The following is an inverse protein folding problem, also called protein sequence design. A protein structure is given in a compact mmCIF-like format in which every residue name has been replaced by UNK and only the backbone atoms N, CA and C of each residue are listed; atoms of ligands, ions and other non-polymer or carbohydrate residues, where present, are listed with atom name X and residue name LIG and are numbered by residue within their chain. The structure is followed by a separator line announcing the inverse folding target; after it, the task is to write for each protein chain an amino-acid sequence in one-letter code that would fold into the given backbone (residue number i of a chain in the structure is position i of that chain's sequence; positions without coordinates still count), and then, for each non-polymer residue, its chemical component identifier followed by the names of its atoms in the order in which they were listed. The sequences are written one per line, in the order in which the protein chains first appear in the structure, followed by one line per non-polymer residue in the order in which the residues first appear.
data_IF_198222089919
#
_entry.id   IF_198222089919
#
_cell.length_a   1.000
_cell.length_b   1.000
_cell.length_c   1.000
_cell.angle_alpha   90.00
_cell.angle_beta   90.00
_cell.angle_gamma   90.00
#
_symmetry.space_group_name_H-M   'P 1'
#
loop_
_entity.id
_entity.type
_entity.pdbx_description
1 polymer ?
#
# COMPACT_ATOMS: atom_id res chain seq x y z
N UNK A 1 -16.01 5.49 24.89
CA UNK A 1 -16.31 4.06 25.87
C UNK A 1 -15.95 3.12 24.78
N UNK A 2 -15.57 1.99 25.40
CA UNK A 2 -14.91 1.03 24.92
C UNK A 2 -16.54 -0.18 24.42
N UNK A 3 -17.01 -1.24 24.04
CA UNK A 3 -17.63 -1.64 23.45
C UNK A 3 -18.49 -2.46 24.92
N UNK A 4 -19.51 -2.67 24.51
CA UNK A 4 -20.20 -3.02 26.29
C UNK A 4 -19.88 -5.18 26.36
N UNK A 5 -19.65 -5.66 27.14
CA UNK A 5 -19.53 -6.96 27.18
C UNK A 5 -20.44 -7.74 26.21
N UNK A 6 -19.82 -9.20 25.74
CA UNK A 6 -21.14 -9.73 25.43
C UNK A 6 -20.64 -11.06 25.89
N UNK A 7 -22.04 -11.27 26.69
CA UNK A 7 -21.52 -12.74 27.57
C UNK A 7 -21.94 -13.68 26.71
N UNK A 8 -22.09 -15.01 27.06
CA UNK A 8 -22.53 -16.25 25.81
C UNK A 8 -23.80 -16.53 27.20
N UNK A 9 -23.90 -16.09 28.13
CA UNK A 9 -24.94 -16.45 29.06
C UNK A 9 -26.29 -15.91 28.71
N UNK A 10 -26.13 -14.75 28.33
CA UNK A 10 -27.44 -13.64 28.03
C UNK A 10 -27.71 -13.38 26.66
N UNK A 11 -27.07 -14.58 25.73
CA UNK A 11 -27.24 -14.98 24.68
C UNK A 11 -28.22 -16.22 24.42
N UNK A 12 -28.13 -16.49 25.50
CA UNK A 12 -29.66 -17.50 25.74
C UNK A 12 -30.87 -17.13 26.20
N UNK A 13 -30.51 -16.50 26.99
CA UNK A 13 -31.97 -15.13 27.86
C UNK A 13 -32.69 -14.12 26.40
N UNK A 14 -31.91 -13.92 25.73
CA UNK A 14 -32.30 -13.09 24.44
C UNK A 14 -32.95 -11.94 24.75
N UNK A 15 -32.25 -11.21 25.76
CA UNK A 15 -33.02 -10.25 26.65
C UNK A 15 -33.09 -8.93 25.40
N UNK A 16 -34.07 -7.67 26.26
CA UNK A 16 -33.43 -6.25 25.39
C UNK A 16 -32.19 -5.70 25.27
N UNK A 17 -31.60 -5.78 26.23
CA UNK A 17 -30.28 -5.00 26.75
C UNK A 17 -28.93 -6.14 26.10
N UNK A 18 -29.27 -7.66 25.68
CA UNK A 18 -28.55 -8.29 25.22
C UNK A 18 -28.39 -7.80 23.96
N UNK A 19 -29.56 -7.52 23.08
CA UNK A 19 -29.90 -7.23 21.73
C UNK A 19 -29.41 -5.97 21.30
N UNK A 20 -29.51 -4.91 22.28
CA UNK A 20 -28.54 -3.40 22.53
C UNK A 20 -27.53 -3.93 22.46
N UNK A 21 -26.52 -4.39 23.48
CA UNK A 21 -25.19 -4.96 23.24
C UNK A 21 -24.89 -5.49 21.82
N UNK A 22 -25.01 -6.43 21.54
CA UNK A 22 -24.99 -7.16 20.30
C UNK A 22 -25.14 -5.97 18.87
N UNK A 23 -25.72 -5.45 18.69
CA UNK A 23 -26.27 -4.13 18.03
C UNK A 23 -24.81 -3.60 17.93
N UNK A 24 -24.46 -3.15 19.00
CA UNK A 24 -23.06 -2.52 19.36
C UNK A 24 -21.85 -2.76 18.28
N UNK A 25 -22.22 -4.22 18.94
CA UNK A 25 -20.45 -5.04 18.01
C UNK A 25 -21.14 -4.99 16.74
N UNK A 26 -22.06 -5.12 15.95
CA UNK A 26 -22.82 -5.10 14.65
C UNK A 26 -22.31 -4.20 13.93
N UNK A 27 -22.72 -3.32 14.80
CA UNK A 27 -21.86 -1.51 13.93
C UNK A 27 -20.68 -1.50 14.10
N UNK A 28 -20.23 -1.75 14.88
CA UNK A 28 -18.36 -1.65 15.36
C UNK A 28 -18.18 -2.97 13.89
N UNK A 29 -18.56 -3.75 13.76
CA UNK A 29 -18.14 -5.27 12.39
C UNK A 29 -18.64 -4.10 11.35
N UNK A 30 -18.94 -3.69 11.23
CA UNK A 30 -19.71 -2.56 9.85
C UNK A 30 -18.56 -1.61 9.26
N UNK A 31 -18.28 -0.93 10.54
CA UNK A 31 -17.27 0.58 10.55
C UNK A 31 -16.05 -0.07 10.36
N UNK A 32 -15.45 -1.64 10.67
CA UNK A 32 -14.05 -2.26 10.63
C UNK A 32 -14.11 -2.60 9.10
N UNK A 33 -15.38 -3.05 8.53
CA UNK A 33 -15.35 -3.91 7.14
C UNK A 33 -15.14 -2.61 6.44
N UNK A 34 -15.81 -1.74 7.09
CA UNK A 34 -15.33 -0.47 5.83
C UNK A 34 -14.30 0.06 5.27
N UNK A 35 -13.60 0.40 6.95
CA UNK A 35 -12.46 1.01 7.04
C UNK A 35 -11.01 -0.11 6.25
N UNK A 36 -11.52 -0.67 6.30
CA UNK A 36 -10.07 -2.46 5.83
C UNK A 36 -10.33 -2.02 4.05
N UNK A 37 -11.98 -2.11 3.62
CA UNK A 37 -11.86 -1.88 2.54
C UNK A 37 -11.31 -0.79 1.63
N UNK A 38 -11.48 0.49 2.76
CA UNK A 38 -10.77 1.66 1.87
C UNK A 38 -8.91 1.94 2.21
N UNK A 39 -8.59 1.10 3.80
CA UNK A 39 -7.20 0.93 3.71
C UNK A 39 -6.71 -0.09 2.41
N UNK A 40 -7.50 -0.90 2.51
CA UNK A 40 -7.28 -2.03 1.09
C UNK A 40 -7.03 -1.17 -0.32
N UNK A 41 -7.98 -0.36 -0.42
CA UNK A 41 -8.24 0.35 -1.47
C UNK A 41 -6.99 1.50 -2.20
N UNK A 42 -6.36 2.05 -1.00
CA UNK A 42 -5.75 3.33 -0.74
C UNK A 42 -4.22 2.55 -1.12
N UNK A 43 -3.80 1.40 0.06
CA UNK A 43 -3.15 0.65 0.08
C UNK A 43 -2.65 0.29 -1.55
N UNK A 44 -3.40 -0.51 -2.11
CA UNK A 44 -2.89 -0.43 -3.78
C UNK A 44 -2.81 0.15 -4.36
N UNK A 45 -3.30 2.10 -3.69
CA UNK A 45 -3.15 3.03 -5.10
C UNK A 45 -1.80 3.38 -4.74
N UNK A 46 -1.50 3.24 -3.55
CA UNK A 46 0.13 3.66 -2.47
C UNK A 46 0.60 2.68 -3.72
N UNK A 47 0.87 1.63 -3.47
CA UNK A 47 1.87 0.42 -4.47
C UNK A 47 1.81 0.89 -6.15
N UNK A 48 0.77 1.11 -6.62
CA UNK A 48 0.33 1.80 -7.59
C UNK A 48 1.34 3.05 -8.34
N UNK A 49 1.32 3.76 -7.45
CA UNK A 49 2.15 4.97 -7.64
C UNK A 49 3.75 5.02 -7.23
N UNK A 50 3.83 3.47 -6.60
CA UNK A 50 5.58 3.48 -6.41
C UNK A 50 5.64 2.80 -7.72
N UNK A 51 5.18 1.66 -8.25
CA UNK A 51 5.44 1.09 -9.36
C UNK A 51 5.58 2.09 -10.67
N UNK A 52 4.66 3.27 -10.69
CA UNK A 52 4.81 4.47 -11.82
C UNK A 52 6.09 4.72 -11.48
N UNK A 53 6.46 5.89 -10.27
CA UNK A 53 7.83 6.04 -9.94
C UNK A 53 8.87 4.75 -10.16
N UNK A 54 8.95 3.83 -10.02
CA UNK A 54 9.99 2.90 -10.60
C UNK A 54 10.07 2.85 -12.14
N UNK A 55 8.82 3.04 -12.85
CA UNK A 55 9.03 3.01 -14.36
C UNK A 55 9.52 4.20 -14.48
N UNK A 56 9.14 5.39 -13.93
CA UNK A 56 9.95 6.11 -14.08
C UNK A 56 11.63 7.00 -14.12
N UNK A 57 11.79 6.54 -13.43
CA UNK A 57 13.11 6.28 -12.42
C UNK A 57 13.73 5.32 -13.30
N UNK A 58 13.22 4.16 -13.79
CA UNK A 58 13.75 3.17 -14.69
C UNK A 58 14.36 4.21 -16.02
N UNK A 59 13.14 5.02 -16.80
CA UNK A 59 13.44 5.25 -17.75
C UNK A 59 14.31 6.38 -18.05
N UNK A 60 14.11 7.01 -17.25
CA UNK A 60 15.14 7.91 -16.77
C UNK A 60 16.69 7.99 -17.04
N UNK A 61 16.92 7.02 -15.86
CA UNK A 61 18.38 5.74 -15.92
C UNK A 61 18.82 5.87 -17.22
N UNK A 62 17.47 5.00 -17.90
CA UNK A 62 18.16 4.46 -19.26
C UNK A 62 18.30 5.90 -20.28
N UNK A 63 17.67 7.16 -20.24
CA UNK A 63 18.05 8.07 -21.13
C UNK A 63 19.26 8.69 -20.66
N UNK A 64 19.86 8.44 -19.48
CA UNK A 64 20.99 8.77 -18.81
C UNK A 64 22.19 8.00 -19.54
N UNK A 65 22.08 7.05 -19.75
CA UNK A 65 22.92 5.54 -20.43
C UNK A 65 23.27 5.64 -21.36
N UNK A 66 21.89 6.11 -22.42
CA UNK A 66 22.30 6.22 -23.72
C UNK A 66 22.57 7.38 -24.37
N UNK A 67 22.58 8.49 -23.51
CA UNK A 67 23.43 10.10 -23.80
C UNK A 67 24.82 9.73 -24.45
N UNK A 68 24.93 9.96 -25.92
CA UNK A 68 26.09 10.41 -26.77
C UNK A 68 26.61 11.21 -27.22
N UNK A 69 27.68 11.81 -27.22
CA UNK A 69 27.95 13.15 -27.99
C UNK A 69 27.67 13.03 -30.08
N UNK A 70 27.14 13.83 -30.23
CA UNK A 70 27.62 14.09 -31.74
C UNK A 70 28.79 14.29 -31.76
N UNK A 71 30.01 14.06 -32.18
CA UNK A 71 31.49 14.39 -31.90
C UNK A 71 31.57 15.17 -33.23
N UNK A 72 32.50 15.94 -33.50
CA UNK A 72 32.75 16.58 -35.02
C UNK A 72 34.12 16.13 -34.84
N UNK A 73 34.16 15.47 -36.10
CA UNK A 73 35.55 14.39 -36.15
C UNK A 73 35.26 13.01 -35.78
N UNK A 74 36.22 12.43 -36.03
CA UNK A 74 36.59 10.58 -35.48
C UNK A 74 37.01 10.16 -33.92
N UNK A 75 36.82 11.95 -33.15
CA UNK A 75 37.24 10.91 -31.72
C UNK A 75 36.45 12.14 -30.49
N UNK A 76 36.10 11.25 -29.36
CA UNK A 76 35.36 12.17 -28.52
C UNK A 76 36.67 13.08 -27.93
N UNK A 77 36.46 14.22 -27.20
CA UNK A 77 37.51 15.05 -26.11
C UNK A 77 37.46 14.04 -24.99
N UNK A 78 38.43 14.55 -24.16
CA UNK A 78 38.71 14.10 -23.04
C UNK A 78 37.25 14.83 -22.01
N UNK A 79 36.67 15.88 -22.34
CA UNK A 79 35.67 16.73 -21.36
C UNK A 79 34.08 16.01 -21.68
N UNK A 80 33.94 15.18 -23.15
CA UNK A 80 32.99 14.50 -23.68
C UNK A 80 32.78 13.31 -22.73
N UNK A 81 33.79 12.17 -22.96
CA UNK A 81 34.07 11.28 -22.14
C UNK A 81 34.23 11.54 -20.61
N UNK A 82 34.25 12.65 -20.37
CA UNK A 82 33.81 12.63 -19.08
C UNK A 82 32.48 13.36 -18.41
N UNK A 83 31.46 13.42 -19.41
CA UNK A 83 30.70 13.92 -19.01
C UNK A 83 29.63 12.88 -19.11
N UNK A 84 30.01 11.76 -20.07
CA UNK A 84 29.28 10.83 -20.71
C UNK A 84 29.68 9.76 -19.37
N UNK A 85 30.66 9.62 -18.90
CA UNK A 85 30.70 8.70 -17.53
C UNK A 85 30.23 9.18 -16.51
N UNK A 86 30.26 10.74 -16.70
CA UNK A 86 28.91 11.05 -15.39
C UNK A 86 27.41 11.14 -15.26
N UNK A 87 27.17 11.00 -16.22
CA UNK A 87 25.55 10.57 -16.54
C UNK A 87 25.77 8.98 -16.31
N UNK A 88 26.44 8.06 -16.82
CA UNK A 88 26.07 6.83 -16.46
C UNK A 88 26.76 6.20 -15.07
N UNK A 89 27.22 7.15 -14.22
CA UNK A 89 27.63 6.88 -12.65
C UNK A 89 26.12 6.97 -12.40
N UNK A 90 25.45 8.33 -12.33
CA UNK A 90 24.58 8.60 -12.14
C UNK A 90 23.31 7.69 -12.30
N UNK A 91 23.41 7.50 -13.66
CA UNK A 91 22.09 6.26 -14.16
C UNK A 91 22.50 5.00 -13.44
N UNK A 92 23.83 4.23 -12.74
CA UNK A 92 24.21 3.42 -12.17
C UNK A 92 23.69 3.65 -10.51
N UNK A 93 23.84 4.56 -9.95
CA UNK A 93 23.43 4.76 -8.67
C UNK A 93 21.83 4.62 -8.36
N UNK A 94 20.70 5.20 -9.72
CA UNK A 94 19.57 5.87 -9.68
C UNK A 94 19.13 3.99 -10.04
N UNK A 95 19.22 3.27 -10.88
CA UNK A 95 19.55 2.00 -10.96
C UNK A 95 19.39 0.79 -9.76
N UNK A 96 20.53 1.25 -8.90
CA UNK A 96 20.67 0.46 -7.90
C UNK A 96 19.73 0.40 -6.70
N UNK A 97 19.31 1.95 -6.82
CA UNK A 97 18.12 2.11 -5.43
C UNK A 97 17.55 1.90 -5.68
N UNK A 98 16.56 2.05 -7.29
CA UNK A 98 15.14 1.41 -7.69
C UNK A 98 15.52 0.22 -7.76
N UNK A 99 16.61 -0.90 -7.66
CA UNK A 99 16.52 -2.12 -7.35
C UNK A 99 15.88 -2.53 -6.38
N UNK A 100 16.33 -1.63 -4.90
CA UNK A 100 15.76 -1.69 -3.59
C UNK A 100 14.30 -2.02 -3.32
N UNK A 101 13.54 -0.43 -3.91
CA UNK A 101 12.61 -0.31 -4.49
C UNK A 101 11.64 -1.31 -4.76
N UNK A 102 12.07 -1.79 -5.99
CA UNK A 102 11.26 -2.78 -6.92
C UNK A 102 11.43 -4.24 -5.91
N UNK A 103 12.09 -4.50 -4.77
CA UNK A 103 12.31 -5.86 -4.01
C UNK A 103 11.33 -4.84 -2.83
N UNK A 104 10.53 -4.25 -2.44
CA UNK A 104 9.99 -3.64 -1.74
C UNK A 104 8.34 -4.03 -2.52
N UNK A 105 7.93 -3.27 -3.71
CA UNK A 105 7.05 -3.34 -4.39
C UNK A 105 6.47 -4.56 -4.81
N UNK A 106 7.39 -5.32 -5.08
CA UNK A 106 7.13 -7.20 -5.41
C UNK A 106 6.24 -7.63 -4.70
N UNK A 107 7.00 -7.64 -3.57
CA UNK A 107 5.98 -8.56 -2.86
C UNK A 107 4.86 -7.56 -1.34
N UNK A 108 4.52 -6.04 -1.85
CA UNK A 108 3.78 -5.41 -1.39
C UNK A 108 2.45 -5.52 -1.37
N UNK A 109 2.17 -6.49 -2.17
CA UNK A 109 0.54 -7.15 -2.41
C UNK A 109 -0.09 -8.62 -1.50
N UNK A 110 1.12 -9.24 -1.35
CA UNK A 110 0.96 -10.22 -0.59
C UNK A 110 1.25 -10.29 0.90
N UNK A 111 1.96 -8.79 1.02
CA UNK A 111 2.53 -9.02 2.40
C UNK A 111 1.24 -7.97 2.95
N UNK A 112 1.01 -6.89 2.56
CA UNK A 112 -0.21 -5.99 2.77
C UNK A 112 -1.69 -5.86 2.49
N UNK A 113 -1.58 -6.44 1.17
CA UNK A 113 -3.51 -6.49 0.78
C UNK A 113 -3.96 -7.46 0.82
N UNK A 114 -2.85 -8.58 0.34
CA UNK A 114 -4.09 -9.76 0.56
C UNK A 114 -4.02 -10.48 1.96
N UNK A 115 -3.48 -10.40 2.91
CA UNK A 115 -3.69 -10.59 4.47
C UNK A 115 -5.40 -9.74 4.65
N UNK A 116 -4.98 -8.80 4.39
CA UNK A 116 -5.96 -7.05 4.86
C UNK A 116 -7.80 -8.16 4.23
N UNK A 117 -7.68 -8.40 2.69
CA UNK A 117 -8.20 -8.90 2.28
C UNK A 117 -8.90 -10.45 2.66
N UNK A 118 -7.84 -11.17 3.07
CA UNK A 118 -8.23 -12.16 3.28
C UNK A 118 -8.64 -12.30 5.04
N UNK A 119 -8.77 -11.28 6.28
CA UNK A 119 -9.06 -11.52 7.41
C UNK A 119 -10.42 -10.64 6.75
N UNK A 120 -10.94 -9.72 6.05
CA UNK A 120 -12.01 -9.46 5.82
C UNK A 120 -12.99 -10.45 5.03
N UNK A 121 -12.44 -11.09 4.07
CA UNK A 121 -13.39 -12.41 3.40
C UNK A 121 -13.76 -13.49 4.68
N UNK A 122 -12.99 -13.80 5.42
CA UNK A 122 -12.56 -14.74 5.56
C UNK A 122 -13.54 -14.46 7.15
N UNK A 123 -13.17 -13.68 8.46
CA UNK A 123 -13.41 -12.95 9.71
C UNK A 123 -14.63 -12.57 9.81
N UNK A 124 -14.94 -11.35 8.60
CA UNK A 124 -16.05 -10.32 8.54
C UNK A 124 -16.83 -11.22 7.67
N UNK A 125 -16.75 -11.79 7.23
CA UNK A 125 -17.27 -12.39 6.10
C UNK A 125 -18.31 -13.56 7.40
N UNK A 126 -17.41 -14.33 7.63
CA UNK A 126 -18.14 -15.48 8.50
C UNK A 126 -18.70 -15.13 9.65
N UNK A 127 -18.83 -13.96 9.97
CA UNK A 127 -19.40 -13.12 11.18
C UNK A 127 -21.02 -13.11 10.65
N UNK A 128 -20.90 -12.42 9.09
CA UNK A 128 -22.02 -11.27 8.76
C UNK A 128 -23.23 -13.08 8.17
N UNK A 129 -22.38 -14.30 7.66
CA UNK A 129 -22.65 -15.42 7.64
C UNK A 129 -23.67 -16.24 8.67
N UNK A 130 -22.83 -16.19 10.16
CA UNK A 130 -23.54 -16.22 11.42
C UNK A 130 -24.86 -15.31 11.67
N UNK A 131 -24.64 -13.86 11.20
CA UNK A 131 -25.66 -13.43 11.65
C UNK A 131 -27.03 -13.83 10.85
N UNK A 132 -26.88 -13.78 9.67
CA UNK A 132 -27.67 -14.76 8.76
C UNK A 132 -28.40 -16.10 9.45
N UNK A 133 -27.54 -16.72 9.76
CA UNK A 133 -27.97 -17.82 10.41
C UNK A 133 -29.09 -17.45 11.59
N UNK A 134 -28.58 -16.80 12.83
CA UNK A 134 -28.95 -16.51 14.02
C UNK A 134 -30.21 -15.79 13.65
N UNK A 135 -30.20 -14.78 12.48
CA UNK A 135 -31.40 -14.45 12.41
C UNK A 135 -32.92 -14.87 12.00
N UNK A 136 -32.46 -16.11 10.82
CA UNK A 136 -33.02 -16.95 10.64
C UNK A 136 -33.78 -17.82 11.34
N UNK A 137 -32.93 -18.44 12.13
CA UNK A 137 -33.41 -19.28 13.54
C UNK A 137 -33.75 -18.31 14.36
N UNK A 138 -33.99 -17.27 14.82
CA UNK A 138 -34.88 -16.60 15.46
C UNK A 138 -35.99 -15.85 15.01
N UNK A 139 -36.40 -15.61 14.00
CA UNK A 139 -37.39 -15.41 13.08
C UNK A 139 -37.99 -17.08 13.15
N UNK A 140 -37.27 -18.29 13.28
CA UNK A 140 -38.42 -19.15 12.70
C UNK A 140 -39.07 -19.67 14.49
N UNK A 141 -37.64 -19.52 15.59
CA UNK A 141 -38.49 -19.60 16.80
C UNK A 141 -39.52 -18.82 17.18
N UNK A 142 -39.49 -17.76 17.02
CA UNK A 142 -40.24 -17.06 17.74
C UNK A 142 -41.81 -16.92 16.28
N UNK A 143 -41.43 -17.22 15.16
CA UNK A 143 -43.17 -18.19 14.31
C UNK A 143 -43.88 -19.40 15.25
N UNK A 144 -42.58 -19.90 16.04
CA UNK A 144 -43.45 -21.42 16.43
C UNK A 144 -43.78 -21.05 17.70
N UNK A 145 -43.05 -20.25 18.12
CA UNK A 145 -43.29 -19.68 20.01
C UNK A 145 -44.81 -18.86 19.87
N UNK A 146 -45.07 -17.80 18.79
CA UNK A 146 -46.57 -17.10 18.81
C UNK A 146 -47.48 -18.42 18.56
N UNK A 147 -47.23 -19.45 17.32
CA UNK A 147 -48.48 -21.01 17.28
C UNK A 147 -48.91 -21.34 18.58
N UNK A 148 -47.31 -21.83 19.65
CA UNK A 148 -47.51 -22.22 20.56
C UNK A 148 -48.46 -21.23 21.85
N UNK A 149 -48.20 -20.22 21.64
CA UNK A 149 -48.80 -19.43 22.29
C UNK A 149 -50.15 -19.42 22.61
N UNK A 150 -50.46 -19.62 21.10
CA UNK A 150 -51.62 -19.34 20.31
C UNK A 150 -52.02 -20.69 20.70
N UNK A 151 -52.05 -21.84 21.43
CA UNK A 151 -52.53 -22.99 20.93
C UNK A 151 -53.25 -23.39 22.25
N UNK A 152 -54.83 -23.73 21.37
CA UNK A 152 -55.88 -23.95 22.49
C UNK A 152 -55.37 -25.31 23.76
N UNK A 153 -55.50 -25.41 25.04
CA UNK A 153 -55.53 -26.48 25.55
C UNK A 153 -56.65 -27.48 25.33
N UNK A 154 -57.98 -27.49 24.33
CA UNK A 154 -58.68 -28.36 24.32
C UNK A 154 -58.75 -29.11 23.04
N UNK A 155 -57.38 -29.14 22.61
CA UNK A 155 -56.75 -29.92 21.59
C UNK A 155 -56.39 -31.50 22.29
N UNK A 156 -56.38 -32.31 21.13
CA UNK A 156 -55.85 -33.50 21.81
C UNK A 156 -54.56 -33.37 22.08
N UNK A 157 -54.14 -34.11 23.46
CA UNK A 157 -52.99 -34.72 24.02
C UNK A 157 -51.65 -34.98 23.27
N UNK A 158 -51.68 -35.77 22.17
CA UNK A 158 -51.09 -35.69 21.00
C UNK A 158 -50.34 -34.51 20.53
N UNK A 159 -51.32 -33.32 20.06
CA UNK A 159 -50.89 -32.69 19.14
C UNK A 159 -49.93 -31.33 20.28
N UNK A 160 -50.73 -31.54 21.83
CA UNK A 160 -49.89 -30.48 22.70
C UNK A 160 -48.19 -30.89 23.02
N UNK A 161 -48.31 -32.30 23.01
CA UNK A 161 -47.12 -32.62 22.82
C UNK A 161 -45.93 -32.36 21.74
N UNK A 162 -46.55 -33.07 20.64
CA UNK A 162 -45.98 -32.42 19.39
C UNK A 162 -45.80 -30.98 19.28
N UNK A 163 -46.75 -30.24 19.42
CA UNK A 163 -46.17 -28.74 19.90
C UNK A 163 -45.19 -28.65 20.77
N UNK A 164 -44.96 -29.36 21.92
CA UNK A 164 -44.65 -28.97 22.85
C UNK A 164 -42.50 -29.45 22.43
N UNK A 165 -42.53 -30.44 21.98
CA UNK A 165 -41.74 -30.99 21.35
C UNK A 165 -40.83 -30.13 20.59
N UNK A 166 -41.62 -29.72 19.61
CA UNK A 166 -40.90 -28.63 18.38
C UNK A 166 -40.99 -27.43 18.82
N UNK A 167 -41.59 -26.82 19.89
CA UNK A 167 -40.77 -25.43 20.54
C UNK A 167 -39.51 -25.51 21.08
N UNK A 168 -39.42 -27.20 21.47
CA UNK A 168 -38.34 -27.20 22.38
C UNK A 168 -36.69 -27.25 21.45
N UNK A 169 -37.01 -27.91 20.43
CA UNK A 169 -36.28 -28.37 19.46
C UNK A 169 -36.35 -26.74 18.84
N UNK A 170 -37.33 -25.72 18.43
CA UNK A 170 -36.48 -24.76 17.59
C UNK A 170 -35.81 -23.65 18.50
N UNK A 171 -36.15 -23.63 19.68
CA UNK A 171 -35.62 -23.14 21.18
C UNK A 171 -34.27 -23.40 20.96
N UNK A 172 -33.81 -24.94 21.43
CA UNK A 172 -32.59 -25.42 21.03
C UNK A 172 -31.91 -24.68 20.01
N UNK A 173 -32.30 -24.75 19.05
CA UNK A 173 -31.68 -24.72 17.51
C UNK A 173 -31.60 -23.02 17.17
N UNK A 174 -32.27 -22.25 18.09
CA UNK A 174 -32.43 -20.56 18.03
C UNK A 174 -31.08 -20.40 18.85
N UNK A 175 -30.65 -21.00 20.13
CA UNK A 175 -29.42 -21.22 21.42
C UNK A 175 -28.61 -21.52 20.68
N UNK A 176 -28.17 -22.46 19.76
CA UNK A 176 -26.91 -22.83 19.19
C UNK A 176 -26.31 -21.88 18.25
N UNK A 177 -27.25 -21.35 17.50
CA UNK A 177 -26.92 -20.11 16.03
C UNK A 177 -26.69 -19.00 17.18
N UNK A 178 -27.59 -18.72 18.15
CA UNK A 178 -27.18 -16.98 18.96
C UNK A 178 -25.62 -17.33 19.56
N UNK A 179 -25.49 -18.27 20.15
CA UNK A 179 -23.73 -18.68 20.54
C UNK A 179 -22.75 -18.76 19.88
N UNK A 180 -23.14 -19.27 18.54
CA UNK A 180 -22.30 -19.65 17.12
C UNK A 180 -21.57 -18.30 16.79
N UNK A 181 -22.78 -17.04 16.92
CA UNK A 181 -22.94 -15.71 16.20
C UNK A 181 -22.48 -15.17 17.21
N UNK A 182 -22.46 -15.01 18.37
CA UNK A 182 -21.87 -14.35 19.60
C UNK A 182 -19.92 -14.45 19.54
N UNK A 183 -19.82 -15.89 19.53
CA UNK A 183 -18.33 -16.68 19.63
C UNK A 183 -18.26 -15.66 18.05
N UNK A 184 -18.37 -16.11 17.45
CA UNK A 184 -17.87 -15.43 15.53
C UNK A 184 -17.27 -14.02 15.86
N UNK A 185 -18.24 -12.43 16.69
CA UNK A 185 -18.24 -11.54 16.69
C UNK A 185 -17.01 -11.63 17.94
N UNK A 186 -16.92 -12.25 19.05
CA UNK A 186 -15.83 -12.41 19.74
C UNK A 186 -14.43 -12.68 19.28
N UNK A 187 -14.45 -13.66 18.43
CA UNK A 187 -13.26 -14.13 17.40
C UNK A 187 -12.60 -13.14 16.28
N UNK A 188 -13.63 -12.47 15.74
CA UNK A 188 -13.52 -11.01 14.94
C UNK A 188 -12.90 -10.30 15.79
N UNK A 189 -13.43 -9.87 16.80
CA UNK A 189 -12.55 -8.71 17.82
C UNK A 189 -11.10 -9.20 18.32
N UNK A 190 -10.77 -10.88 18.82
CA UNK A 190 -9.40 -11.27 19.04
C UNK A 190 -8.81 -11.10 18.09
N UNK A 191 -8.89 -11.83 16.78
CA UNK A 191 -8.07 -11.72 15.90
C UNK A 191 -7.61 -10.70 15.20
N UNK A 192 -8.70 -9.34 15.29
CA UNK A 192 -8.24 -8.28 15.02
C UNK A 192 -7.10 -7.73 15.37
N UNK A 193 -6.63 -7.65 16.89
CA UNK A 193 -5.63 -7.06 17.83
C UNK A 193 -4.22 -7.41 16.78
N UNK A 194 -3.97 -8.58 15.92
CA UNK A 194 -2.80 -9.26 15.12
C UNK A 194 -3.19 -9.17 13.94
N UNK A 195 -4.02 -9.62 13.49
CA UNK A 195 -4.16 -10.13 12.21
C UNK A 195 -4.40 -8.64 10.81
N UNK A 196 -4.70 -7.56 11.72
CA UNK A 196 -5.29 -6.72 11.08
C UNK A 196 -4.04 -5.78 11.10
N UNK A 197 -2.82 -5.65 12.34
CA UNK A 197 -1.90 -4.82 12.47
C UNK A 197 -0.72 -5.03 12.13
N UNK A 198 -0.41 -7.12 11.61
CA UNK A 198 0.98 -7.49 11.41
C UNK A 198 1.48 -7.30 9.99
N UNK A 199 0.17 -6.96 8.95
CA UNK A 199 0.37 -6.41 7.51
C UNK A 199 0.75 -5.06 7.45
N UNK A 200 0.24 -4.31 8.11
CA UNK A 200 0.98 -2.72 8.29
C UNK A 200 2.25 -2.85 8.73
N UNK A 201 2.43 -3.59 9.83
CA UNK A 201 4.07 -3.68 10.57
C UNK A 201 4.94 -3.85 9.05
N UNK A 202 4.71 -5.34 8.55
CA UNK A 202 5.49 -5.48 8.00
C UNK A 202 5.61 -5.28 6.62
N UNK A 203 4.69 -4.44 6.13
CA UNK A 203 4.97 -3.51 4.53
C UNK A 203 5.92 -1.83 5.45
N UNK A 204 5.43 -1.75 6.65
CA UNK A 204 6.75 -0.64 7.18
C UNK A 204 8.05 -0.97 7.14
N UNK A 205 8.06 -2.61 7.57
CA UNK A 205 9.53 -2.78 7.71
C UNK A 205 10.42 -2.44 6.59
N UNK A 206 10.15 -3.24 5.90
CA UNK A 206 9.90 -3.13 4.20
C UNK A 206 10.81 -2.03 3.65
N UNK A 207 9.30 -0.96 4.09
CA UNK A 207 9.72 0.21 3.95
C UNK A 207 11.17 1.14 4.60
N UNK A 208 11.01 0.79 5.87
CA UNK A 208 12.49 1.21 6.68
C UNK A 208 13.74 0.39 5.95
N UNK A 209 13.40 -0.64 5.30
CA UNK A 209 14.79 -1.33 5.08
C UNK A 209 14.95 -0.70 3.69
N UNK A 210 13.96 0.01 2.31
CA UNK A 210 13.81 0.38 1.35
C UNK A 210 14.84 1.77 1.99
N UNK A 211 14.18 2.25 2.76
CA UNK A 211 15.06 3.83 3.30
C UNK A 211 16.53 3.72 4.02
N UNK A 212 16.82 2.60 4.79
CA UNK A 212 18.17 2.47 4.78
C UNK A 212 19.45 1.60 4.02
N UNK A 213 18.96 0.75 2.88
CA UNK A 213 19.85 0.57 1.76
C UNK A 213 19.58 1.89 1.02
N UNK A 214 18.92 2.68 0.46
CA UNK A 214 18.94 4.10 -0.12
C UNK A 214 20.01 4.86 0.90
N UNK A 215 20.21 5.24 1.97
CA UNK A 215 21.08 5.75 2.97
C UNK A 215 22.49 5.17 2.36
N UNK A 216 22.99 3.65 2.52
CA UNK A 216 24.26 3.32 2.10
C UNK A 216 24.56 3.26 0.91
N UNK A 217 23.70 3.26 0.04
CA UNK A 217 24.24 3.52 -1.59
C UNK A 217 24.43 5.02 -1.96
N UNK A 218 23.90 5.72 -1.12
CA UNK A 218 24.21 7.45 -0.69
C UNK A 218 25.62 7.52 -0.28
N UNK A 219 25.73 6.47 0.73
CA UNK A 219 27.57 7.43 1.19
C UNK A 219 28.21 6.25 0.25
N UNK A 220 28.10 5.21 -0.39
CA UNK A 220 29.16 4.78 -1.27
C UNK A 220 29.44 5.67 -2.70
N UNK A 221 28.46 6.57 -2.63
CA UNK A 221 28.35 7.16 -4.04
C UNK A 221 29.42 8.91 -3.69
N UNK A 222 29.57 9.14 -2.55
CA UNK A 222 29.50 10.33 -1.80
C UNK A 222 31.15 10.97 -2.32
N UNK A 223 31.82 9.73 -2.58
CA UNK A 223 33.41 10.06 -2.57
C UNK A 223 33.77 10.43 -4.67
N UNK A 224 32.58 9.66 -5.19
CA UNK A 224 32.44 10.02 -6.33
C UNK A 224 32.01 11.71 -6.68
N UNK A 225 30.77 11.96 -6.21
CA UNK A 225 30.29 13.20 -5.84
C UNK A 225 31.12 14.55 -6.01
N UNK A 226 32.04 13.90 -4.54
CA UNK A 226 33.08 14.90 -3.93
C UNK A 226 33.85 15.27 -5.37
N UNK A 227 34.65 14.08 -5.91
CA UNK A 227 35.45 13.76 -6.69
C UNK A 227 34.96 15.22 -8.63
N UNK A 228 33.46 14.38 -8.53
CA UNK A 228 32.54 15.68 -10.00
C UNK A 228 32.75 17.10 -9.31
N UNK A 229 31.96 17.42 -8.09
CA UNK A 229 32.08 18.83 -7.69
C UNK A 229 33.50 19.37 -8.05
N UNK A 230 34.55 18.76 -7.18
CA UNK A 230 35.91 19.18 -7.81
C UNK A 230 36.16 19.82 -9.40
N UNK A 231 36.20 18.62 -10.24
CA UNK A 231 36.14 18.72 -11.56
C UNK A 231 35.18 19.53 -12.14
N UNK A 232 34.06 20.13 -11.60
CA UNK A 232 33.26 20.78 -12.25
C UNK A 232 33.38 22.11 -12.01
N UNK A 233 34.06 22.64 -10.55
CA UNK A 233 34.57 23.50 -10.31
C UNK A 233 36.02 24.43 -10.71
N UNK A 234 36.90 22.73 -11.23
CA UNK A 234 37.80 23.33 -12.02
C UNK A 234 37.39 23.55 -13.76
N UNK A 235 36.28 23.25 -14.31
CA UNK A 235 36.17 23.75 -15.02
C UNK A 235 35.19 25.07 -15.46
N UNK A 236 34.83 25.61 -14.54
CA UNK A 236 34.24 26.76 -14.06
C UNK A 236 35.13 27.22 -14.16
N UNK A 237 36.32 27.14 -13.36
CA UNK A 237 37.55 28.56 -13.39
C UNK A 237 38.44 28.32 -14.51
N UNK A 238 38.44 27.69 -15.75
CA UNK A 238 38.97 27.38 -16.76
C UNK A 238 37.73 28.52 -17.60
N UNK A 239 37.19 28.68 -18.09
CA UNK A 239 36.28 29.28 -18.51
C UNK A 239 36.25 30.36 -18.02
N UNK A 240 36.14 31.06 -16.97
CA UNK A 240 36.40 32.44 -16.69
C UNK A 240 37.64 33.03 -16.35
N UNK A 241 38.93 32.32 -16.95
CA UNK A 241 40.21 32.45 -16.58
C UNK A 241 40.34 33.52 -17.67
N UNK A 242 40.95 34.55 -17.55
CA UNK A 242 41.22 35.85 -18.23
C UNK A 242 42.16 35.81 -19.58
N UNK A 243 42.49 34.84 -19.27
CA UNK A 243 43.49 34.12 -20.34
C UNK A 243 42.86 33.65 -21.58
N UNK A 244 42.18 32.39 -21.02
CA UNK A 244 41.11 31.62 -22.13
C UNK A 244 39.87 33.39 -22.91
N UNK A 245 39.96 34.14 -22.01
CA UNK A 245 38.87 35.34 -22.45
C UNK A 245 40.17 36.58 -23.34
N UNK A 246 41.44 36.15 -23.12
CA UNK A 246 42.25 36.96 -23.81
C UNK A 246 42.64 35.74 -25.26
N UNK A 247 42.36 34.52 -24.89
CA UNK A 247 42.94 33.95 -26.21
C UNK A 247 41.69 34.01 -27.36
N UNK A 248 40.21 33.84 -26.39
CA UNK A 248 39.30 33.98 -27.91
C UNK A 248 38.50 35.72 -27.84
N UNK A 249 39.66 36.52 -27.41
CA UNK A 249 39.55 37.77 -27.87
C UNK A 249 40.21 37.87 -29.01
N UNK A 250 41.54 37.35 -28.94
CA UNK A 250 42.64 37.34 -29.87
C UNK A 250 42.01 36.41 -30.97
N UNK A 251 41.65 35.31 -31.31
CA UNK A 251 41.33 34.58 -31.90
C UNK A 251 39.60 35.28 -33.30
N UNK A 252 39.03 36.17 -32.46
CA UNK A 252 38.04 36.73 -32.85
C UNK A 252 38.78 37.91 -33.71
N UNK A 253 39.33 38.68 -33.07
CA UNK A 253 40.13 39.68 -33.65
C UNK A 253 41.04 39.16 -34.67
N UNK A 254 41.88 38.34 -34.89
CA UNK A 254 42.25 38.29 -36.42
C UNK A 254 41.37 37.62 -37.11
N UNK A 255 40.23 36.91 -36.78
CA UNK A 255 38.92 37.17 -37.94
C UNK A 255 38.66 37.97 -38.69
N UNK A 256 38.55 38.93 -37.78
CA UNK A 256 38.15 40.09 -38.49
C UNK A 256 38.88 41.08 -39.32
N UNK A 257 40.34 41.10 -39.10
CA UNK A 257 41.74 41.29 -39.98
C UNK A 257 42.05 40.56 -40.81
N UNK A 258 40.68 40.40 -42.22
CA UNK A 258 41.20 40.45 -43.89
C UNK A 258 41.76 41.68 -44.37
N UNK A 259 42.71 41.72 -44.97
CA UNK A 259 43.58 43.45 -45.40
C UNK A 259 42.11 43.41 -46.96
N UNK A 260 41.74 44.40 -46.89
CA UNK A 260 41.26 45.10 -48.11
C UNK A 260 42.31 44.96 -48.78
N UNK A 261 42.29 44.45 -49.82
CA UNK A 261 42.92 44.03 -51.27
C UNK A 261 42.84 45.73 -51.77
N UNK A 262 44.14 46.35 -51.71
CA UNK A 262 44.58 47.37 -53.14
C UNK A 262 43.72 46.78 -54.65
N UNK A 263 42.67 47.38 -54.57
CA UNK A 263 42.82 47.25 -55.95
C UNK A 263 42.34 49.17 -56.56
N UNK A 264 42.96 49.15 -57.70
CA UNK A 264 42.65 50.39 -58.60
C UNK A 264 43.35 51.76 -57.98
N UNK A 265 44.47 51.88 -58.48
CA UNK A 265 44.00 52.82 -59.81
C UNK A 265 45.28 53.57 -60.84
N UNK A 266 45.07 53.02 -62.45
CA UNK A 266 45.82 53.59 -63.29
C UNK A 266 46.93 53.67 -63.41
#
# INVERSE_FOLDING_TARGET
MGLPTLEFSDSYLDSPDFRERLQCHEIELERTNKFIKELIKDGSLLIGALRNLSMAVQKFSQSLQDFQFECIGDAETDDEISIAQSLKEFARLLITVEEERRRLIQNANDVLIAPLEKFRKEQIGAAKDGKKKFDKESEKYYSILDKHLNLSAKKKESHLQEADTQIDREHQNFYEASLEYVFKIQEVQERKKFEFVEPLLSFLQGLFTFYHEGYELAQEFAPYKQQLQFNLQNVRLYLFSPHLLMMIIVQLSHSQARPWSRSKLI
#
